data_IF_594594821681
#
_entry.id   IF_594594821681
#
_cell.length_a   1.000
_cell.length_b   1.000
_cell.length_c   1.000
_cell.angle_alpha   90.00
_cell.angle_beta   90.00
_cell.angle_gamma   90.00
#
_symmetry.space_group_name_H-M   'P 1'
#
loop_
_entity.id
_entity.type
_entity.pdbx_description
1 polymer ?
#
# COMPACT_ATOMS: atom_id res chain seq x y z
N UNK A 1 17.07 -0.17 15.04
CA UNK A 1 15.91 1.28 15.62
C UNK A 1 14.21 0.80 15.25
N UNK A 2 13.60 0.09 16.09
CA UNK A 2 12.29 -0.17 15.35
C UNK A 2 11.61 0.29 16.63
N UNK A 3 11.64 0.75 17.59
CA UNK A 3 11.10 1.15 18.61
C UNK A 3 10.11 2.66 18.08
N UNK A 4 10.74 3.23 17.80
CA UNK A 4 10.27 4.80 16.97
C UNK A 4 9.20 4.36 16.46
N UNK A 5 9.11 3.53 15.48
CA UNK A 5 7.89 2.83 14.63
C UNK A 5 6.33 2.50 15.16
N UNK A 6 6.70 1.68 15.89
CA UNK A 6 5.40 0.86 17.17
C UNK A 6 4.84 1.76 18.06
N UNK A 7 5.84 2.66 18.42
CA UNK A 7 5.24 3.79 19.87
C UNK A 7 3.73 4.45 19.69
N UNK A 8 2.70 4.68 19.82
CA UNK A 8 2.13 5.73 19.27
C UNK A 8 2.18 6.85 19.68
N UNK A 9 3.00 7.20 20.55
CA UNK A 9 3.62 8.73 21.11
C UNK A 9 4.30 9.17 20.06
N UNK A 10 4.94 8.95 19.78
CA UNK A 10 6.17 9.01 19.03
C UNK A 10 6.09 8.27 17.38
N UNK A 11 5.45 7.99 16.86
CA UNK A 11 4.65 7.12 15.42
C UNK A 11 4.58 8.15 14.62
N UNK A 12 3.58 9.87 14.94
CA UNK A 12 3.78 10.78 14.49
C UNK A 12 4.90 11.13 13.92
N UNK A 13 6.19 11.86 15.03
CA UNK A 13 6.83 12.11 14.68
C UNK A 13 8.06 11.40 13.98
N UNK A 14 7.94 9.53 13.88
CA UNK A 14 8.69 8.47 13.49
C UNK A 14 8.18 8.78 11.78
N UNK A 15 6.89 9.12 11.63
CA UNK A 15 6.27 9.74 10.31
C UNK A 15 7.17 10.73 9.76
N UNK A 16 6.99 11.93 10.34
CA UNK A 16 7.39 13.38 9.89
C UNK A 16 9.17 13.43 9.72
N UNK A 17 9.87 12.38 10.39
CA UNK A 17 11.30 11.81 10.15
C UNK A 17 12.11 11.26 9.95
N UNK A 18 11.12 9.87 9.94
CA UNK A 18 11.66 9.15 9.85
C UNK A 18 10.91 7.95 8.75
N UNK A 19 10.18 8.24 7.80
CA UNK A 19 9.15 7.37 7.25
C UNK A 19 9.54 6.49 6.69
N UNK A 20 11.31 6.36 6.01
CA UNK A 20 11.52 5.02 5.46
C UNK A 20 12.11 3.83 6.35
N UNK A 21 12.57 4.17 7.43
CA UNK A 21 12.74 3.23 8.22
C UNK A 21 12.14 2.49 9.34
N UNK A 22 10.72 3.55 9.21
CA UNK A 22 9.68 2.58 10.13
C UNK A 22 8.85 2.08 9.05
N UNK A 23 8.94 1.54 7.23
CA UNK A 23 8.29 1.43 6.55
C UNK A 23 6.67 2.09 6.28
N UNK A 24 6.74 3.84 6.76
CA UNK A 24 5.70 4.31 6.85
C UNK A 24 5.91 5.41 5.66
N UNK A 25 6.42 5.27 4.91
CA UNK A 25 6.56 6.07 3.75
C UNK A 25 5.20 6.55 3.07
N UNK A 26 4.06 4.69 3.27
CA UNK A 26 3.14 5.20 2.49
C UNK A 26 1.89 5.67 3.50
N UNK A 27 2.52 5.94 4.58
CA UNK A 27 1.14 6.77 4.98
C UNK A 27 1.06 8.12 5.46
N UNK A 28 -0.50 8.55 5.22
CA UNK A 28 -0.49 9.96 5.39
C UNK A 28 0.12 10.76 6.89
N UNK A 29 0.73 11.87 6.67
CA UNK A 29 2.00 12.00 7.89
C UNK A 29 3.15 11.73 7.71
N UNK A 30 3.40 10.89 6.94
CA UNK A 30 4.92 10.73 6.46
C UNK A 30 6.08 12.09 5.99
N UNK A 31 5.66 13.16 6.46
CA UNK A 31 6.77 14.50 6.07
C UNK A 31 6.46 14.60 4.44
N UNK A 32 5.91 13.60 3.49
CA UNK A 32 5.95 14.17 2.24
C UNK A 32 7.09 13.96 0.84
N UNK A 33 7.82 12.73 2.11
CA UNK A 33 9.61 11.85 0.70
C UNK A 33 8.42 10.59 0.83
N UNK A 34 7.92 10.44 -0.60
CA UNK A 34 7.57 8.90 -0.96
C UNK A 34 9.09 8.61 -2.16
N UNK A 35 8.94 7.29 -1.07
CA UNK A 35 10.19 6.31 -2.22
C UNK A 35 10.09 6.57 -3.83
N UNK A 36 11.02 6.36 -4.44
CA UNK A 36 10.82 5.62 -6.12
C UNK A 36 10.78 4.39 -5.71
N UNK A 37 9.81 3.94 -6.60
CA UNK A 37 9.77 2.47 -6.59
C UNK A 37 10.58 1.52 -7.68
N UNK A 38 11.34 2.52 -8.72
CA UNK A 38 11.70 2.37 -9.74
C UNK A 38 13.35 2.87 -9.58
N UNK A 39 14.59 1.67 -9.52
CA UNK A 39 15.57 2.11 -8.90
C UNK A 39 16.47 3.29 -10.31
N UNK A 40 15.28 3.47 -11.97
CA UNK A 40 16.03 4.26 -12.80
C UNK A 40 15.31 5.20 -12.73
N UNK A 41 14.58 5.86 -11.86
CA UNK A 41 14.30 7.19 -11.62
C UNK A 41 14.62 8.63 -12.16
N UNK A 42 16.49 8.51 -12.26
CA UNK A 42 17.54 9.46 -12.90
C UNK A 42 16.88 9.17 -14.70
N UNK A 43 16.75 8.12 -15.08
CA UNK A 43 16.74 8.34 -16.63
C UNK A 43 15.28 8.24 -16.98
N UNK A 44 14.31 7.77 -16.27
CA UNK A 44 12.97 7.68 -16.27
C UNK A 44 12.37 9.36 -16.34
N UNK A 45 12.74 9.99 -15.56
CA UNK A 45 12.90 11.58 -15.39
C UNK A 45 13.54 12.47 -16.07
N UNK A 46 14.48 11.70 -16.26
CA UNK A 46 15.24 12.56 -17.66
C UNK A 46 14.22 11.76 -19.19
N UNK A 47 14.17 11.30 -19.26
CA UNK A 47 13.16 11.29 -20.54
C UNK A 47 11.71 11.90 -20.76
N UNK A 48 11.26 11.52 -19.69
CA UNK A 48 9.66 11.76 -19.42
C UNK A 48 9.00 12.89 -18.73
N UNK A 49 10.27 13.45 -17.91
CA UNK A 49 9.89 14.17 -16.51
C UNK A 49 8.64 14.07 -15.54
N UNK A 50 8.46 14.79 -14.49
CA UNK A 50 7.62 13.97 -13.52
C UNK A 50 6.20 14.71 -14.16
N UNK A 51 6.26 15.14 -15.13
CA UNK A 51 4.72 15.05 -15.93
C UNK A 51 3.50 14.03 -16.08
N UNK A 52 4.23 12.74 -16.19
CA UNK A 52 3.90 11.42 -16.48
C UNK A 52 3.39 11.03 -15.53
N UNK A 53 2.12 10.10 -15.73
CA UNK A 53 1.26 9.56 -14.41
C UNK A 53 2.27 8.67 -13.90
N UNK A 54 2.75 7.99 -14.71
CA UNK A 54 3.66 6.52 -14.36
C UNK A 54 4.89 6.83 -14.16
N UNK A 55 5.08 7.95 -14.70
CA UNK A 55 6.89 8.33 -13.54
C UNK A 55 6.59 8.95 -12.41
N UNK A 56 5.83 9.62 -12.21
CA UNK A 56 4.93 9.97 -10.38
C UNK A 56 4.71 8.81 -10.30
N UNK A 57 4.19 7.82 -10.07
CA UNK A 57 3.89 6.93 -9.48
C UNK A 57 5.33 5.89 -9.26
N UNK A 58 6.33 6.05 -10.35
CA UNK A 58 7.64 4.82 -10.11
C UNK A 58 8.50 6.12 -9.56
N UNK A 59 8.19 7.17 -9.39
CA UNK A 59 9.54 8.33 -9.20
C UNK A 59 9.09 9.27 -8.00
N UNK A 60 8.44 9.28 -7.41
CA UNK A 60 7.36 10.06 -6.56
C UNK A 60 8.87 10.31 -5.89
N UNK A 61 9.47 10.12 -5.25
CA UNK A 61 10.62 10.86 -4.72
C UNK A 61 11.54 11.62 -5.27
N UNK A 62 11.92 11.18 -6.89
CA UNK A 62 12.81 11.78 -7.63
C UNK A 62 11.83 13.29 -8.33
N UNK A 63 10.50 12.94 -8.46
CA UNK A 63 9.46 14.42 -8.51
C UNK A 63 8.88 14.55 -7.34
N UNK A 64 9.56 14.50 -6.29
CA UNK A 64 8.95 15.31 -5.26
C UNK A 64 7.97 15.45 -4.74
N UNK A 65 7.12 13.87 -5.22
CA UNK A 65 5.65 14.40 -4.90
C UNK A 65 4.98 13.44 -3.57
N UNK A 66 4.82 14.91 -2.48
CA UNK A 66 4.73 14.48 -0.86
C UNK A 66 3.47 13.46 -1.08
N UNK A 67 2.68 12.66 -1.79
CA UNK A 67 1.67 12.12 -1.73
C UNK A 67 1.78 10.92 -2.43
N UNK A 68 1.75 9.72 -1.19
CA UNK A 68 2.58 8.34 -2.45
C UNK A 68 1.44 7.75 -2.75
N UNK A 69 1.75 7.61 -4.00
CA UNK A 69 0.84 6.77 -4.84
C UNK A 69 1.25 5.38 -4.90
N UNK A 70 0.30 4.80 -3.98
CA UNK A 70 0.25 3.37 -3.98
C UNK A 70 0.49 3.09 -5.58
N UNK A 71 1.12 2.07 -5.90
CA UNK A 71 1.20 1.70 -6.84
C UNK A 71 0.25 0.67 -7.13
N UNK A 72 -1.19 0.63 -6.55
CA UNK A 72 -1.74 -0.81 -6.72
C UNK A 72 -2.98 -0.18 -7.11
N UNK A 73 -2.91 -0.55 -8.50
CA UNK A 73 -4.23 -0.63 -9.34
C UNK A 73 -5.35 0.64 -9.20
N UNK A 74 -5.16 1.88 -10.00
CA UNK A 74 -5.98 3.18 -9.94
C UNK A 74 -6.90 3.29 -8.43
N UNK A 75 -7.91 4.11 -8.88
CA UNK A 75 -8.80 4.05 -7.79
C UNK A 75 -8.94 2.38 -6.97
N UNK A 76 -9.11 2.98 -5.73
CA UNK A 76 -9.45 0.84 -5.48
C UNK A 76 -11.25 1.80 -5.53
N UNK A 77 -11.74 1.71 -6.57
CA UNK A 77 -12.99 0.31 -6.53
C UNK A 77 -12.31 -0.68 -5.63
N UNK A 78 -12.74 -0.81 -4.33
CA UNK A 78 -13.09 -1.68 -3.71
C UNK A 78 -13.87 -2.76 -4.86
N UNK A 79 -13.27 -3.36 -5.45
CA UNK A 79 -13.87 -4.72 -6.30
C UNK A 79 -13.47 -5.55 -5.72
N UNK A 80 -15.22 -6.16 -4.71
CA UNK A 80 -14.93 -7.16 -4.07
C UNK A 80 -14.43 -8.30 -4.89
N UNK A 81 -13.15 -8.93 -4.68
CA UNK A 81 -12.46 -9.97 -5.17
C UNK A 81 -11.89 -10.86 -3.80
N UNK A 82 -11.77 -12.32 -4.40
CA UNK A 82 -11.23 -13.36 -3.61
C UNK A 82 -10.05 -12.98 -4.23
N UNK A 83 -8.57 -13.25 -3.06
CA UNK A 83 -7.26 -12.80 -2.88
C UNK A 83 -6.75 -14.41 -3.35
N UNK A 84 -7.55 -15.35 -3.05
CA UNK A 84 -7.45 -16.40 -3.60
C UNK A 84 -8.15 -17.59 -4.69
N UNK A 85 -7.77 -18.22 -5.80
CA UNK A 85 -7.86 -18.90 -6.43
C UNK A 85 -9.44 -20.19 -5.96
N UNK A 86 -8.77 -20.51 -5.21
CA UNK A 86 -9.32 -21.52 -4.42
C UNK A 86 -10.98 -21.42 -3.00
N UNK A 87 -11.01 -19.70 -3.43
CA UNK A 87 -11.90 -19.57 -2.41
C UNK A 87 -13.77 -20.23 -2.34
N UNK A 88 -14.10 -20.58 -3.96
CA UNK A 88 -15.33 -21.34 -4.42
C UNK A 88 -14.97 -22.40 -3.29
N UNK A 89 -13.96 -23.56 -3.41
CA UNK A 89 -14.25 -24.54 -2.57
C UNK A 89 -14.06 -24.42 -0.79
N UNK A 90 -13.29 -23.20 -0.44
CA UNK A 90 -13.35 -22.93 1.10
C UNK A 90 -14.92 -22.27 1.34
N UNK A 91 -15.97 -21.80 0.76
CA UNK A 91 -17.06 -21.30 0.99
C UNK A 91 -17.84 -21.35 2.10
N UNK A 92 -17.65 -22.81 2.50
CA UNK A 92 -18.30 -23.37 3.90
C UNK A 92 -17.55 -22.77 4.85
N UNK A 93 -16.24 -22.64 4.97
CA UNK A 93 -15.16 -22.34 6.30
C UNK A 93 -15.70 -20.39 6.55
N UNK A 94 -16.50 -20.25 5.32
CA UNK A 94 -16.40 -18.55 6.08
C UNK A 94 -16.96 -18.49 6.92
N UNK A 95 -17.94 -19.42 7.84
CA UNK A 95 -18.68 -19.22 8.79
C UNK A 95 -17.97 -20.23 9.95
N UNK A 96 -16.95 -21.01 9.70
CA UNK A 96 -16.21 -22.05 10.47
C UNK A 96 -14.87 -21.47 11.39
N UNK A 97 -14.85 -21.00 12.75
CA UNK A 97 -13.51 -20.67 13.15
C UNK A 97 -12.87 -21.57 13.07
N UNK A 98 -11.45 -21.82 13.46
CA UNK A 98 -10.85 -20.15 13.06
C UNK A 98 -10.57 -19.12 11.78
N UNK A 99 -10.78 -20.67 11.07
CA UNK A 99 -10.41 -20.08 9.51
C UNK A 99 -11.28 -19.23 8.94
N UNK A 100 -12.76 -18.68 9.65
CA UNK A 100 -13.04 -16.81 9.53
C UNK A 100 -12.58 -15.94 9.40
N UNK A 101 -11.47 -15.69 9.96
CA UNK A 101 -10.46 -14.61 9.84
C UNK A 101 -9.93 -14.29 8.83
N UNK A 102 -9.25 -15.54 8.61
CA UNK A 102 -8.69 -15.34 7.56
C UNK A 102 -9.13 -15.52 5.87
N UNK A 103 -10.01 -16.07 6.27
CA UNK A 103 -10.75 -16.11 4.60
C UNK A 103 -11.61 -14.75 4.55
N UNK A 104 -12.12 -14.28 5.35
CA UNK A 104 -12.92 -12.97 5.39
C UNK A 104 -11.83 -12.03 4.80
N UNK A 105 -10.71 -12.16 5.04
CA UNK A 105 -9.92 -11.24 4.39
C UNK A 105 -9.11 -11.45 2.72
N UNK A 106 -8.94 -12.82 2.78
CA UNK A 106 -8.30 -13.70 1.24
C UNK A 106 -9.78 -13.99 0.47
N UNK A 107 -10.99 -14.04 1.26
CA UNK A 107 -11.81 -14.44 0.08
C UNK A 107 -13.11 -13.46 -0.08
N UNK A 108 -12.73 -12.63 -0.03
CA UNK A 108 -13.93 -11.24 0.41
C UNK A 108 -15.22 -11.71 0.11
N UNK A 109 -15.23 -11.68 -1.77
CA UNK A 109 -16.31 -11.91 -2.62
C UNK A 109 -16.77 -12.99 -2.04
N UNK A 110 -15.88 -14.00 -2.00
CA UNK A 110 -16.41 -15.87 -1.92
C UNK A 110 -17.87 -15.40 0.04
N UNK A 111 -16.68 -15.10 0.94
CA UNK A 111 -17.07 -14.84 1.70
C UNK A 111 -18.50 -13.84 2.34
N UNK A 112 -18.52 -13.32 1.09
CA UNK A 112 -19.33 -12.15 1.36
C UNK A 112 -19.30 -10.83 1.94
N UNK A 113 -18.08 -10.69 2.28
CA UNK A 113 -17.63 -9.20 3.03
C UNK A 113 -18.16 -8.29 2.30
N UNK A 114 -17.53 -8.15 1.34
CA UNK A 114 -18.51 -7.17 0.14
C UNK A 114 -19.13 -7.45 -1.20
N UNK A 115 -19.79 -6.57 -1.62
CA UNK A 115 -20.45 -7.12 -2.66
C UNK A 115 -20.05 -6.02 -4.32
#
# INVERSE_FOLDING_TARGET
MPQLCTNPNISAVALAKCPRNCGLCNQPGAGGRCPDTSPNCAVLVALAGCNDTNIQQMCMGTCNIKTCLSTTGGPSVQICSDDRANCAQMQRYCTIEPFTGTLRQQCRKTCRVCT
#
